data_IF_353462015158
#
_entry.id   IF_353462015158
#
_cell.length_a   1.000
_cell.length_b   1.000
_cell.length_c   1.000
_cell.angle_alpha   90.00
_cell.angle_beta   90.00
_cell.angle_gamma   90.00
#
_symmetry.space_group_name_H-M   'P 1'
#
loop_
_entity.id
_entity.type
_entity.pdbx_description
1 polymer ?
#
# COMPACT_ATOMS: atom_id res chain seq x y z
N UNK A 1 12.38 22.62 4.24
CA UNK A 1 12.39 22.26 2.88
C UNK A 1 12.19 22.53 1.57
N UNK A 2 12.71 23.01 0.71
CA UNK A 2 12.48 23.84 -1.13
C UNK A 2 11.25 22.65 -1.53
N UNK A 3 10.69 23.34 -2.20
CA UNK A 3 9.22 22.60 -3.24
C UNK A 3 10.37 21.89 -3.79
N UNK A 4 11.37 21.64 -4.65
CA UNK A 4 12.09 21.52 -5.32
C UNK A 4 12.94 19.93 -5.24
N UNK A 5 13.04 19.95 -3.60
CA UNK A 5 13.70 19.06 -3.23
C UNK A 5 12.85 17.72 -2.50
N UNK A 6 11.35 18.51 -2.10
CA UNK A 6 10.12 17.61 -2.05
C UNK A 6 9.80 16.91 -3.16
N UNK A 7 9.37 17.41 -4.33
CA UNK A 7 9.46 16.61 -5.54
C UNK A 7 10.37 15.56 -5.99
N UNK A 8 11.87 15.85 -5.65
CA UNK A 8 12.50 15.21 -6.39
C UNK A 8 12.55 14.04 -5.31
N UNK A 9 12.50 14.18 -4.03
CA UNK A 9 12.20 13.24 -2.98
C UNK A 9 11.11 11.92 -3.25
N UNK A 10 10.21 12.51 -3.42
CA UNK A 10 8.79 12.12 -4.23
C UNK A 10 8.48 11.23 -5.43
N UNK A 11 9.70 11.72 -6.43
CA UNK A 11 9.84 10.97 -7.94
C UNK A 11 11.01 9.63 -7.44
N UNK A 12 11.29 8.98 -6.26
CA UNK A 12 12.23 8.33 -6.02
C UNK A 12 11.91 8.00 -4.56
N UNK A 13 10.76 8.28 -4.13
CA UNK A 13 10.33 7.00 -2.90
C UNK A 13 10.42 5.55 -3.01
N UNK A 14 11.09 5.26 -2.67
CA UNK A 14 10.90 3.21 -2.63
C UNK A 14 10.68 2.65 -1.46
N UNK A 15 9.79 1.95 -0.79
CA UNK A 15 9.77 1.20 0.11
C UNK A 15 9.85 0.04 0.14
N UNK A 16 10.21 -0.56 -0.59
CA UNK A 16 10.54 -2.25 -0.83
C UNK A 16 11.96 -2.38 -1.61
N UNK A 17 12.73 -3.26 -2.08
CA UNK A 17 13.60 -4.00 -3.33
C UNK A 17 13.16 -4.45 -3.94
N UNK A 18 13.02 -3.48 -5.26
CA UNK A 18 12.10 -4.02 -6.75
C UNK A 18 13.16 -5.14 -7.38
N UNK A 19 14.33 -5.41 -6.91
CA UNK A 19 15.58 -6.37 -7.37
C UNK A 19 15.31 -7.60 -6.91
N UNK A 20 14.40 -7.49 -5.51
CA UNK A 20 13.78 -8.75 -5.29
C UNK A 20 12.93 -9.45 -5.49
N UNK A 21 11.77 -8.94 -6.23
CA UNK A 21 10.44 -8.78 -6.64
C UNK A 21 10.52 -10.19 -7.83
N UNK A 22 9.43 -11.24 -6.96
CA UNK A 22 9.31 -12.18 -8.05
C UNK A 22 8.44 -12.29 -9.40
N UNK A 23 8.93 -12.88 -10.26
CA UNK A 23 8.29 -12.79 -11.64
C UNK A 23 6.69 -12.77 -11.92
N UNK A 24 5.87 -12.47 -12.51
CA UNK A 24 4.68 -12.02 -12.20
C UNK A 24 4.00 -13.86 -12.99
N UNK A 25 4.01 -13.91 -13.15
CA UNK A 25 4.03 -15.91 -13.22
C UNK A 25 4.23 -16.33 -12.38
N UNK A 26 4.97 -16.36 -10.88
CA UNK A 26 5.26 -16.84 -10.09
C UNK A 26 4.27 -17.10 -9.10
N UNK A 27 3.96 -18.12 -8.44
CA UNK A 27 2.87 -18.28 -7.18
C UNK A 27 3.43 -17.62 -6.28
N UNK A 28 4.84 -16.75 -6.11
CA UNK A 28 4.79 -16.13 -5.33
C UNK A 28 4.56 -14.33 -5.52
N UNK A 29 4.35 -14.22 -6.27
CA UNK A 29 3.96 -12.64 -7.17
C UNK A 29 3.08 -11.98 -6.45
N UNK A 30 3.72 -10.69 -5.49
CA UNK A 30 2.00 -9.78 -4.84
C UNK A 30 2.04 -8.76 -5.64
N UNK A 31 1.74 -8.57 -5.47
CA UNK A 31 0.97 -6.73 -6.65
C UNK A 31 0.96 -5.71 -5.81
N UNK A 32 1.23 -6.13 -4.34
CA UNK A 32 1.64 -4.99 -3.51
C UNK A 32 3.30 -4.87 -3.18
N UNK A 33 3.83 -6.08 -3.31
CA UNK A 33 5.44 -6.50 -3.53
C UNK A 33 6.09 -4.47 -2.82
N UNK A 34 5.82 -3.56 -3.24
CA UNK A 34 6.72 -2.46 -3.60
C UNK A 34 6.39 -1.99 -2.27
N UNK A 35 5.09 -2.12 -1.15
CA UNK A 35 4.88 -1.36 -0.08
C UNK A 35 4.56 -2.49 1.16
N UNK A 36 4.25 -3.76 0.77
CA UNK A 36 4.16 -4.50 1.64
C UNK A 36 4.73 -4.58 3.01
N UNK A 37 6.00 -4.52 2.98
CA UNK A 37 7.14 -4.14 4.17
C UNK A 37 6.24 -2.90 5.12
N UNK A 38 5.88 -1.61 4.86
CA UNK A 38 5.57 -0.53 5.33
C UNK A 38 4.11 -1.30 5.71
N UNK A 39 3.45 -2.02 4.98
CA UNK A 39 2.40 -1.90 5.62
C UNK A 39 1.73 -3.24 6.54
N UNK A 40 2.80 -4.21 6.35
CA UNK A 40 2.91 -5.12 7.69
C UNK A 40 3.14 -4.24 8.86
N UNK A 41 4.18 -3.61 9.13
CA UNK A 41 4.61 -2.45 10.19
C UNK A 41 3.45 -1.91 10.59
N UNK A 42 2.59 -1.10 9.62
CA UNK A 42 1.48 -0.41 9.86
C UNK A 42 0.72 -1.60 10.57
N UNK A 43 0.07 -2.41 9.91
CA UNK A 43 -0.84 -3.05 10.44
C UNK A 43 -0.70 -3.85 11.67
N UNK A 44 0.63 -4.49 11.91
CA UNK A 44 1.49 -4.57 13.58
C UNK A 44 1.43 -3.46 14.45
N UNK A 45 1.57 -2.28 13.73
CA UNK A 45 1.18 -1.33 15.18
C UNK A 45 0.29 -1.19 15.33
N UNK A 46 -0.93 -1.33 14.52
CA UNK A 46 -2.53 -1.05 14.78
C UNK A 46 -2.71 -1.95 15.44
N UNK A 47 -2.33 -3.30 15.35
CA UNK A 47 -2.91 -4.42 16.43
C UNK A 47 -2.64 -4.41 18.16
N UNK A 48 -1.04 -4.09 17.75
CA UNK A 48 -0.53 -4.08 19.22
C UNK A 48 -0.96 -2.70 19.90
N UNK A 49 -1.40 -1.64 19.34
CA UNK A 49 -1.18 -0.53 20.33
C UNK A 49 -2.95 -0.28 20.42
N UNK A 50 -3.86 -1.12 19.68
CA UNK A 50 -5.08 -0.85 20.35
C UNK A 50 -5.97 -2.53 20.41
N UNK A 51 -6.47 -2.38 21.46
CA UNK A 51 -7.48 -3.68 21.88
C UNK A 51 -8.53 -2.88 21.54
N UNK A 52 -9.77 -4.04 20.56
CA UNK A 52 -10.97 -4.08 20.26
C UNK A 52 -11.86 -4.36 21.54
N UNK A 53 -13.01 -3.33 21.45
CA UNK A 53 -14.10 -3.79 22.28
C UNK A 53 -15.08 -4.39 21.64
N UNK A 54 -16.37 -4.62 22.13
CA UNK A 54 -17.51 -5.38 21.52
C UNK A 54 -18.29 -4.98 20.39
N UNK A 55 -18.31 -3.92 19.88
CA UNK A 55 -19.15 -3.20 19.09
C UNK A 55 -18.20 -2.62 17.69
N UNK A 56 -17.80 -3.75 16.79
CA UNK A 56 -16.91 -3.34 15.75
C UNK A 56 -17.54 -3.63 14.64
N UNK A 57 -17.35 -2.57 13.55
CA UNK A 57 -17.67 -3.11 11.79
C UNK A 57 -17.00 -2.80 10.84
N UNK A 58 -16.97 -3.89 10.08
CA UNK A 58 -16.18 -4.05 8.67
C UNK A 58 -16.84 -3.66 7.73
N UNK A 59 -16.44 -2.39 7.29
CA UNK A 59 -16.64 -2.14 5.46
C UNK A 59 -15.44 -2.01 4.75
N UNK A 60 -15.36 -1.93 3.39
CA UNK A 60 -14.08 -1.83 2.59
C UNK A 60 -14.12 0.18 2.33
N UNK A 61 -13.21 0.55 2.35
CA UNK A 61 -12.48 1.97 2.10
C UNK A 61 -12.19 1.96 0.89
N UNK A 62 -12.34 2.75 -0.34
CA UNK A 62 -11.81 3.13 -1.83
C UNK A 62 -11.06 4.17 -1.84
N UNK A 63 -9.75 3.89 -1.95
CA UNK A 63 -8.91 5.04 -2.11
C UNK A 63 -9.14 5.81 -3.99
N UNK A 64 -9.57 7.05 -4.26
CA UNK A 64 -9.55 7.07 -5.44
C UNK A 64 -8.00 7.32 -6.30
N UNK A 65 -7.94 6.55 -6.98
CA UNK A 65 -6.81 6.69 -7.81
C UNK A 65 -7.24 6.82 -9.68
N UNK A 66 -6.37 7.37 -10.59
CA UNK A 66 -6.39 7.57 -11.21
C UNK A 66 -5.25 7.39 -12.36
N UNK A 67 -4.99 5.80 -12.39
CA UNK A 67 -3.41 5.64 -13.01
C UNK A 67 -3.52 3.86 -13.14
N UNK A 68 -1.92 3.60 -13.77
CA UNK A 68 -2.31 2.11 -14.57
C UNK A 68 -1.80 1.15 -13.81
N UNK A 69 -2.88 1.19 -12.73
CA UNK A 69 -3.17 -0.54 -11.91
C UNK A 69 -4.29 -1.56 -12.03
N UNK A 70 -4.25 -3.08 -12.35
CA UNK A 70 -4.95 -4.11 -13.16
C UNK A 70 -5.94 -4.19 -11.86
N UNK A 71 -5.75 -3.37 -10.47
CA UNK A 71 -6.89 -3.57 -9.64
C UNK A 71 -7.51 -2.52 -9.21
N UNK A 72 -7.47 -1.33 -9.89
CA UNK A 72 -8.83 -0.35 -9.76
C UNK A 72 -9.93 -0.83 -10.37
N UNK A 73 -11.06 -0.60 -9.03
CA UNK A 73 -12.23 -0.69 -9.18
C UNK A 73 -12.75 0.57 -9.60
N UNK A 74 -13.44 0.20 -10.64
CA UNK A 74 -15.02 1.49 -10.96
C UNK A 74 -16.12 1.30 -10.14
N UNK A 75 -16.31 2.42 -9.37
CA UNK A 75 -17.93 2.32 -8.54
C UNK A 75 -18.53 3.34 -9.32
N UNK A 76 -19.24 2.33 -9.96
CA UNK A 76 -20.70 2.85 -10.79
C UNK A 76 -21.66 3.64 -9.86
N UNK A 77 -22.27 4.62 -10.15
CA UNK A 77 -23.46 5.47 -8.85
C UNK A 77 -24.77 4.34 -9.03
#
# INVERSE_FOLDING_TARGET
MSGRRFELLMSYLHLNDSKKMPDRDSSNYDKLYKIHPLLDRVVNAFRNTWTPRQNLSVDESIIAVKGRLSWVQHMPK
#
